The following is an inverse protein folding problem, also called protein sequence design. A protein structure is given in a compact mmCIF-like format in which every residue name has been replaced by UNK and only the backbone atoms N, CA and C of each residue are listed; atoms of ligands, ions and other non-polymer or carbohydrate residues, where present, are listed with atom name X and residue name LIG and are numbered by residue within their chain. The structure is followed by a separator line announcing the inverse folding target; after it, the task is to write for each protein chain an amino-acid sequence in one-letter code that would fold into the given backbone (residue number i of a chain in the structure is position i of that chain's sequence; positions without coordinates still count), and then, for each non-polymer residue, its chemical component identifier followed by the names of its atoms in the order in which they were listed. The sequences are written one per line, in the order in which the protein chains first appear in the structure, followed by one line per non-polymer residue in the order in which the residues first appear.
data_IF_787055513245
#
_entry.id   IF_787055513245
#
_cell.length_a   1.000
_cell.length_b   1.000
_cell.length_c   1.000
_cell.angle_alpha   90.00
_cell.angle_beta   90.00
_cell.angle_gamma   90.00
#
_symmetry.space_group_name_H-M   'P 1'
#
loop_
_entity.id
_entity.type
_entity.pdbx_description
1 polymer ?
#
# COMPACT_ATOMS: atom_id res chain seq x y z
N UNK A 1 12.83 34.86 40.92
CA UNK A 1 14.29 34.46 39.28
C UNK A 1 13.38 33.29 38.70
N UNK A 2 12.22 33.31 38.68
CA UNK A 2 11.88 32.57 37.63
C UNK A 2 11.36 32.72 36.30
N UNK A 3 10.99 34.23 35.78
CA UNK A 3 10.89 34.53 34.93
C UNK A 3 11.37 34.54 33.86
N UNK A 4 12.99 34.86 33.84
CA UNK A 4 13.85 34.54 32.95
C UNK A 4 14.89 33.68 32.43
N UNK A 5 14.47 31.70 33.03
CA UNK A 5 14.04 30.94 33.00
C UNK A 5 13.28 30.67 31.41
N UNK A 6 12.11 31.37 31.66
CA UNK A 6 11.22 30.73 31.05
C UNK A 6 11.17 31.34 29.32
N UNK A 7 11.97 32.60 29.00
CA UNK A 7 12.39 33.33 28.41
C UNK A 7 13.32 32.94 27.29
N UNK A 8 14.54 32.38 28.02
CA UNK A 8 15.36 31.63 27.21
C UNK A 8 15.09 30.18 26.79
N UNK A 9 13.99 29.59 26.86
CA UNK A 9 13.44 28.22 26.72
C UNK A 9 12.93 28.32 25.31
N UNK A 10 11.89 29.87 25.04
CA UNK A 10 11.64 30.26 24.01
C UNK A 10 12.90 30.24 22.75
N UNK A 11 13.56 31.40 23.18
CA UNK A 11 14.90 31.76 22.15
C UNK A 11 15.21 30.45 21.32
N UNK A 12 15.44 29.56 22.16
CA UNK A 12 16.09 28.00 22.14
C UNK A 12 14.78 27.36 21.09
N UNK A 13 13.88 27.51 21.36
CA UNK A 13 12.86 26.99 20.28
C UNK A 13 12.80 27.71 19.04
N UNK A 14 12.72 28.75 19.09
CA UNK A 14 12.79 29.89 17.79
C UNK A 14 13.65 29.36 16.99
N UNK A 15 14.99 29.37 17.52
CA UNK A 15 16.71 29.29 17.29
C UNK A 15 16.49 27.59 16.19
N UNK A 16 15.71 26.72 17.00
CA UNK A 16 16.13 25.61 16.24
C UNK A 16 14.97 25.49 15.02
N UNK A 17 13.71 25.85 15.16
CA UNK A 17 12.65 26.02 14.08
C UNK A 17 13.58 26.84 12.77
N UNK A 18 13.69 28.09 12.94
CA UNK A 18 14.68 28.86 11.88
C UNK A 18 15.48 27.86 11.59
N UNK A 19 16.79 26.98 11.92
CA UNK A 19 17.52 26.20 11.40
C UNK A 19 16.95 25.46 10.87
N UNK A 20 16.30 24.37 11.47
CA UNK A 20 15.65 23.70 10.90
C UNK A 20 14.88 24.04 9.06
N UNK A 21 14.18 25.32 8.77
CA UNK A 21 13.74 25.58 7.89
C UNK A 21 14.59 25.97 7.08
N UNK A 22 15.92 26.17 7.25
CA UNK A 22 16.97 26.69 6.47
C UNK A 22 18.08 25.65 5.41
N UNK A 23 17.40 24.45 6.21
CA UNK A 23 18.14 23.33 5.68
C UNK A 23 17.27 22.05 5.15
N UNK A 24 16.36 22.53 4.99
CA UNK A 24 14.82 21.76 4.07
C UNK A 24 14.58 22.44 2.65
N UNK A 25 15.37 21.22 2.02
CA UNK A 25 15.43 21.34 0.50
C UNK A 25 14.36 21.94 0.25
N UNK A 26 14.02 23.47 -0.72
CA UNK A 26 12.72 24.10 -1.10
C UNK A 26 11.96 23.85 -1.82
N UNK A 27 12.55 22.29 -2.33
CA UNK A 27 12.29 21.30 -3.62
C UNK A 27 11.92 19.79 -3.29
N UNK A 28 11.36 20.04 -2.39
CA UNK A 28 10.58 18.21 -1.99
C UNK A 28 8.97 18.51 -2.26
N UNK A 29 9.13 18.27 -3.76
CA UNK A 29 7.26 18.23 -4.38
C UNK A 29 6.62 17.63 -3.02
N UNK A 30 5.20 17.72 -3.36
CA UNK A 30 4.28 17.42 -2.12
C UNK A 30 3.39 16.44 -3.23
N UNK A 31 3.84 16.35 -4.42
CA UNK A 31 3.42 15.38 -5.29
C UNK A 31 4.04 13.88 -4.79
N UNK A 32 5.05 13.44 -4.15
CA UNK A 32 5.72 12.33 -4.33
C UNK A 32 4.74 11.83 -2.98
N UNK A 33 4.37 12.55 -1.68
CA UNK A 33 3.77 12.12 -1.11
C UNK A 33 2.14 12.17 -0.95
N UNK A 34 1.40 12.55 -1.84
CA UNK A 34 0.07 12.47 -2.83
C UNK A 34 0.06 11.14 -3.56
N UNK A 35 0.85 10.68 -4.50
CA UNK A 35 0.76 9.43 -5.38
C UNK A 35 0.72 8.53 -4.18
N UNK A 36 1.68 8.63 -3.19
CA UNK A 36 2.08 7.60 -2.28
C UNK A 36 1.20 7.27 -1.62
N UNK A 37 0.17 8.13 -1.30
CA UNK A 37 -0.69 8.44 -0.32
C UNK A 37 -2.64 7.70 -1.38
N UNK A 38 -2.29 8.43 -2.65
CA UNK A 38 -3.45 7.43 -3.50
C UNK A 38 -3.23 5.80 -3.59
N UNK A 39 -2.12 5.51 -4.08
CA UNK A 39 -1.47 4.13 -3.83
C UNK A 39 -1.76 3.43 -2.74
N UNK A 40 -1.95 3.81 -1.54
CA UNK A 40 -1.84 3.39 0.06
C UNK A 40 -3.45 3.41 0.05
N UNK A 41 -4.55 4.27 -0.42
CA UNK A 41 -5.89 4.59 -0.10
C UNK A 41 -6.74 3.80 -1.42
N UNK A 42 -5.86 3.63 -2.57
CA UNK A 42 -6.69 2.76 -3.51
C UNK A 42 -6.71 0.94 -3.14
N UNK A 43 -5.75 0.88 -2.29
CA UNK A 43 -5.46 -0.59 -2.19
C UNK A 43 -4.72 -1.70 -2.88
N UNK A 44 -3.84 -0.75 -3.84
CA UNK A 44 -2.66 -0.84 -4.56
C UNK A 44 -1.17 -1.25 -4.11
N UNK A 45 -1.68 -1.28 -2.42
CA UNK A 45 -0.12 -1.69 -1.17
C UNK A 45 0.01 -3.73 -1.50
N UNK A 46 0.86 -3.47 -2.46
CA UNK A 46 2.36 -4.67 -2.80
C UNK A 46 1.50 -5.86 -2.17
N UNK A 47 0.44 -6.18 -3.07
CA UNK A 47 0.36 -7.62 -3.01
C UNK A 47 0.84 -8.57 -3.88
N UNK A 48 1.14 -9.12 -3.38
CA UNK A 48 2.33 -10.61 -3.93
C UNK A 48 1.21 -11.04 -5.13
N UNK A 49 2.55 -11.13 -6.49
CA UNK A 49 1.69 -11.65 -7.92
C UNK A 49 1.20 -13.14 -7.65
N UNK A 50 -0.23 -13.12 -8.08
CA UNK A 50 -0.56 -14.16 -8.12
C UNK A 50 -1.31 -15.05 -8.83
N UNK A 51 -0.90 -16.49 -9.42
CA UNK A 51 -1.63 -16.93 -10.76
C UNK A 51 -3.21 -17.22 -10.30
N UNK A 52 -3.63 -16.70 -11.68
CA UNK A 52 -5.58 -16.57 -11.47
C UNK A 52 -5.68 -17.39 -12.76
N UNK A 53 -7.16 -17.92 -12.88
CA UNK A 53 -7.73 -18.21 -13.73
C UNK A 53 -9.74 -17.47 -13.74
N UNK A 54 -9.54 -17.28 -15.36
CA UNK A 54 -10.66 -16.49 -15.71
C UNK A 54 -12.40 -17.87 -16.00
N UNK A 55 -12.04 -18.74 -16.08
CA UNK A 55 -12.96 -19.62 -16.35
C UNK A 55 -12.24 -20.85 -15.25
N UNK A 56 -13.39 -21.78 -14.38
CA UNK A 56 -13.41 -22.28 -12.86
C UNK A 56 -14.58 -22.66 -13.68
N UNK A 57 -14.52 -24.67 -13.33
CA UNK A 57 -15.58 -25.25 -13.77
C UNK A 57 -15.69 -26.28 -12.34
N UNK A 58 -17.01 -26.80 -12.13
CA UNK A 58 -17.30 -27.91 -11.13
C UNK A 58 -17.64 -29.09 -11.76
N UNK A 59 -17.44 -30.17 -12.28
CA UNK A 59 -17.61 -31.05 -13.46
C UNK A 59 -17.67 -31.80 -11.77
N UNK A 60 -18.33 -33.04 -12.10
CA UNK A 60 -18.13 -34.52 -11.18
C UNK A 60 -17.79 -35.48 -12.35
N UNK A 61 -16.42 -35.53 -13.06
CA UNK A 61 -15.83 -36.46 -13.99
C UNK A 61 -14.63 -37.48 -13.32
N UNK A 62 -15.14 -37.47 -11.88
CA UNK A 62 -13.50 -38.24 -11.17
C UNK A 62 -12.67 -36.93 -10.76
N UNK A 63 -12.26 -36.23 -11.11
CA UNK A 63 -11.06 -35.25 -10.94
C UNK A 63 -11.37 -34.73 -9.98
N UNK A 64 -10.39 -34.76 -8.64
CA UNK A 64 -10.04 -34.06 -7.22
C UNK A 64 -10.65 -33.19 -7.75
N UNK A 65 -11.41 -31.75 -6.30
CA UNK A 65 -11.46 -31.03 -6.43
C UNK A 65 -10.22 -30.11 -5.85
N UNK A 66 -9.77 -28.77 -6.49
CA UNK A 66 -8.71 -28.09 -6.17
C UNK A 66 -9.11 -26.80 -5.47
N UNK A 67 -8.23 -26.29 -5.35
CA UNK A 67 -8.35 -24.76 -4.73
C UNK A 67 -7.68 -23.68 -5.35
N UNK A 68 -8.16 -22.77 -6.73
CA UNK A 68 -7.87 -21.78 -7.72
C UNK A 68 -8.00 -20.58 -7.28
N UNK A 69 -7.26 -19.36 -7.67
CA UNK A 69 -7.67 -17.94 -7.51
C UNK A 69 -7.95 -17.42 -8.34
N UNK A 70 -9.53 -16.59 -8.34
CA UNK A 70 -10.43 -16.66 -9.67
C UNK A 70 -9.92 -14.80 -10.02
N UNK A 71 -9.57 -14.67 -11.09
CA UNK A 71 -8.83 -13.62 -11.18
C UNK A 71 -10.43 -12.12 -11.26
N UNK A 72 -11.50 -12.56 -11.28
CA UNK A 72 -12.45 -11.20 -10.85
C UNK A 72 -12.03 -10.77 -9.39
N UNK A 73 -12.08 -11.02 -8.62
CA UNK A 73 -11.52 -11.02 -7.14
C UNK A 73 -10.54 -11.72 -6.66
N UNK A 74 -9.69 -11.78 -6.93
CA UNK A 74 -8.47 -12.67 -6.59
C UNK A 74 -8.77 -13.59 -5.32
N UNK A 75 -10.12 -13.79 -5.14
CA UNK A 75 -10.11 -15.23 -4.20
C UNK A 75 -10.29 -16.50 -4.82
N UNK A 76 -10.10 -17.13 -3.57
CA UNK A 76 -10.30 -18.51 -3.73
C UNK A 76 -11.24 -19.49 -3.88
N UNK A 77 -11.44 -20.42 -5.13
CA UNK A 77 -12.41 -20.86 -5.24
C UNK A 77 -12.17 -22.30 -5.59
N UNK A 78 -13.48 -22.87 -5.45
CA UNK A 78 -13.52 -24.67 -5.96
C UNK A 78 -13.57 -25.09 -7.47
N UNK A 79 -12.64 -26.11 -8.02
CA UNK A 79 -13.00 -26.64 -9.28
C UNK A 79 -12.45 -27.94 -9.26
N UNK A 80 -12.96 -28.35 -10.79
CA UNK A 80 -12.16 -29.34 -11.13
C UNK A 80 -11.74 -29.28 -12.81
N UNK A 81 -11.77 -28.14 -13.10
CA UNK A 81 -11.54 -27.74 -14.85
C UNK A 81 -11.29 -26.01 -14.45
N UNK A 82 -9.69 -25.68 -15.13
CA UNK A 82 -9.79 -24.36 -14.98
C UNK A 82 -8.78 -23.90 -16.37
N UNK A 83 -9.06 -22.35 -16.86
CA UNK A 83 -8.17 -22.42 -17.75
C UNK A 83 -8.10 -20.95 -17.81
N UNK A 84 -7.58 -20.34 -18.92
CA UNK A 84 -7.26 -18.76 -19.00
C UNK A 84 -6.33 -18.16 -17.79
N UNK A 85 -5.38 -18.64 -17.98
CA UNK A 85 -4.25 -18.32 -16.87
C UNK A 85 -4.43 -17.29 -16.71
N UNK A 86 -3.87 -16.06 -16.01
CA UNK A 86 -3.18 -14.44 -15.70
C UNK A 86 -2.63 -14.47 -14.30
N UNK A 87 -2.84 -12.98 -13.83
CA UNK A 87 -1.84 -12.86 -12.84
C UNK A 87 -2.95 -11.34 -12.21
N UNK A 88 -2.72 -12.22 -10.85
CA UNK A 88 -3.47 -10.86 -9.93
C UNK A 88 -2.88 -10.59 -8.61
N UNK A 89 -3.23 -9.17 -8.31
CA UNK A 89 -2.46 -8.78 -7.14
C UNK A 89 -3.79 -8.80 -5.84
N UNK A 90 -3.01 -9.29 -4.47
CA UNK A 90 -3.97 -9.56 -3.59
C UNK A 90 -2.68 -9.31 -2.57
#
# INVERSE_FOLDING_TARGET
MKKYLSISAVVLIFAFIANVSNNLPRNVSPDIFIENLEALASGESGGQPMDCYSNIEKVDDGRPVETITYCLDCQSIRGTHWWNQSRCMR
#
